data_IF_369481127393
#
_entry.id   IF_369481127393
#
_cell.length_a   1.000
_cell.length_b   1.000
_cell.length_c   1.000
_cell.angle_alpha   90.00
_cell.angle_beta   90.00
_cell.angle_gamma   90.00
#
_symmetry.space_group_name_H-M   'P 1'
#
loop_
_entity.id
_entity.type
_entity.pdbx_description
1 polymer ?
#
# COMPACT_ATOMS: atom_id res chain seq x y z
N UNK A 1 -4.62 57.50 52.81
CA UNK A 1 -5.45 58.31 51.04
C UNK A 1 -6.32 56.86 50.59
N UNK A 2 -7.21 56.73 49.69
CA UNK A 2 -7.93 55.64 49.65
C UNK A 2 -8.09 55.47 48.18
N UNK A 3 -8.35 54.20 47.67
CA UNK A 3 -9.36 53.10 46.42
C UNK A 3 -8.97 51.98 46.65
N UNK A 4 -9.42 50.93 46.96
CA UNK A 4 -11.06 50.61 46.01
C UNK A 4 -10.80 50.16 44.50
N UNK A 5 -10.91 48.76 44.52
CA UNK A 5 -11.86 48.45 43.43
C UNK A 5 -11.30 46.93 42.77
N UNK A 6 -12.12 45.81 43.50
CA UNK A 6 -13.72 45.64 43.08
C UNK A 6 -13.16 44.94 41.54
N UNK A 7 -13.65 43.45 41.31
CA UNK A 7 -14.33 43.15 40.50
C UNK A 7 -13.85 42.68 38.69
N UNK A 8 -13.19 41.48 38.55
CA UNK A 8 -14.27 41.39 37.36
C UNK A 8 -13.17 41.63 36.03
N UNK A 9 -12.24 40.96 35.33
CA UNK A 9 -12.51 40.35 33.36
C UNK A 9 -12.20 39.13 33.43
N UNK A 10 -12.84 38.21 33.75
CA UNK A 10 -12.52 37.03 32.52
C UNK A 10 -11.80 37.51 31.17
N UNK A 11 -10.53 36.61 30.96
CA UNK A 11 -9.91 36.55 29.60
C UNK A 11 -9.69 35.13 29.61
N UNK A 12 -10.52 34.59 29.31
CA UNK A 12 -10.50 32.78 28.45
C UNK A 12 -9.78 32.57 27.11
N UNK A 13 -8.60 32.67 27.54
CA UNK A 13 -7.41 31.95 26.47
C UNK A 13 -8.21 30.22 26.41
N UNK A 14 -9.12 29.71 25.69
CA UNK A 14 -9.30 28.92 24.70
C UNK A 14 -8.25 28.64 23.88
N UNK A 15 -7.13 28.33 24.10
CA UNK A 15 -6.61 27.93 22.87
C UNK A 15 -6.97 26.60 22.27
N UNK A 16 -7.71 26.25 20.92
CA UNK A 16 -8.21 25.94 20.29
C UNK A 16 -7.06 25.79 19.55
N UNK A 17 -6.62 24.69 20.07
CA UNK A 17 -5.32 23.98 18.90
C UNK A 17 -6.59 22.93 18.37
N UNK A 18 -6.84 23.83 17.21
CA UNK A 18 -7.44 22.81 16.28
C UNK A 18 -6.05 23.04 15.29
N UNK A 19 -5.40 21.54 16.00
CA UNK A 19 -4.28 21.10 15.06
C UNK A 19 -5.16 20.33 14.12
N UNK A 20 -5.31 20.95 12.98
CA UNK A 20 -6.29 19.79 11.66
C UNK A 20 -4.89 19.05 11.89
N UNK A 21 -5.64 17.66 12.11
CA UNK A 21 -4.92 16.56 11.75
C UNK A 21 -4.72 16.40 10.35
N UNK A 22 -3.42 16.93 10.03
CA UNK A 22 -3.27 16.73 8.24
C UNK A 22 -3.05 15.39 8.19
N UNK A 23 -3.63 14.31 7.41
CA UNK A 23 -3.69 13.43 7.23
C UNK A 23 -2.24 12.63 7.46
N UNK A 24 -2.35 11.42 6.98
CA UNK A 24 -0.93 10.26 7.19
C UNK A 24 -0.80 10.77 5.44
N UNK A 25 -1.27 11.06 4.78
CA UNK A 25 -1.54 11.61 2.92
C UNK A 25 -1.77 12.79 2.88
N UNK A 26 -1.05 14.00 2.27
CA UNK A 26 -1.72 15.01 1.93
C UNK A 26 -2.79 14.30 1.22
N UNK A 27 -3.87 15.59 0.54
CA UNK A 27 -5.21 15.81 0.01
C UNK A 27 -4.73 15.53 -1.65
N UNK A 28 -3.24 16.21 -2.06
CA UNK A 28 -3.20 15.41 -3.45
C UNK A 28 -1.81 13.51 -3.86
N UNK A 29 -2.44 13.24 -2.39
CA UNK A 29 -1.95 11.98 -2.49
C UNK A 29 -2.61 11.16 -3.38
N UNK A 30 -2.03 10.03 -4.13
CA UNK A 30 -2.59 8.86 -5.10
C UNK A 30 -1.93 7.54 -4.55
N UNK A 31 -2.76 6.46 -4.51
CA UNK A 31 -2.65 4.84 -4.43
C UNK A 31 -3.19 4.52 -5.56
N UNK A 32 -1.97 3.70 -6.06
CA UNK A 32 -2.27 2.75 -7.71
C UNK A 32 -2.40 1.74 -7.78
N UNK A 33 -2.83 0.52 -8.20
CA UNK A 33 -2.32 -0.51 -8.22
C UNK A 33 -1.32 -0.86 -9.62
N UNK A 34 -0.51 -1.54 -9.28
CA UNK A 34 0.63 -1.62 -10.49
C UNK A 34 0.26 -3.08 -10.75
N UNK A 35 0.04 -3.54 -12.50
CA UNK A 35 -0.02 -4.42 -13.21
C UNK A 35 1.47 -5.03 -13.40
N UNK A 36 2.23 -5.88 -13.30
CA UNK A 36 3.47 -6.71 -14.05
C UNK A 36 3.09 -7.67 -14.55
N UNK A 37 3.41 -7.36 -16.39
CA UNK A 37 3.41 -8.68 -17.42
C UNK A 37 3.97 -9.45 -16.89
N UNK A 38 3.97 -10.85 -17.17
CA UNK A 38 4.64 -12.11 -16.94
C UNK A 38 6.03 -11.66 -17.15
N UNK A 39 6.67 -12.76 -16.91
CA UNK A 39 8.09 -13.11 -17.07
C UNK A 39 8.74 -14.45 -18.50
N UNK A 40 9.60 -14.58 -18.31
CA UNK A 40 9.94 -16.33 -19.20
C UNK A 40 10.12 -17.26 -18.11
N UNK A 41 10.35 -16.64 -16.69
CA UNK A 41 10.43 -17.60 -15.61
C UNK A 41 9.46 -17.98 -15.12
N UNK A 42 9.39 -19.44 -14.74
CA UNK A 42 8.17 -19.94 -13.96
C UNK A 42 7.64 -18.86 -13.04
N UNK A 43 8.42 -18.38 -12.34
CA UNK A 43 7.93 -17.66 -10.94
C UNK A 43 7.51 -15.97 -11.30
N UNK A 44 7.21 -15.78 -12.47
CA UNK A 44 7.42 -14.28 -13.23
C UNK A 44 6.32 -14.53 -13.76
N UNK A 45 6.07 -15.95 -14.40
CA UNK A 45 4.71 -16.73 -15.27
C UNK A 45 3.77 -16.03 -14.94
N UNK A 46 3.18 -16.51 -13.63
CA UNK A 46 1.70 -15.79 -13.11
C UNK A 46 2.33 -14.14 -12.50
N UNK A 47 1.64 -13.27 -13.02
CA UNK A 47 1.72 -11.80 -13.32
C UNK A 47 1.27 -11.05 -11.78
N UNK A 48 2.02 -10.60 -10.81
CA UNK A 48 1.84 -10.13 -9.64
C UNK A 48 0.88 -8.75 -9.66
N UNK A 49 0.96 -8.20 -8.74
CA UNK A 49 0.39 -6.85 -8.18
C UNK A 49 0.75 -6.15 -7.13
N UNK A 50 1.06 -4.88 -7.13
CA UNK A 50 1.66 -4.05 -6.29
C UNK A 50 0.89 -3.03 -5.96
N UNK A 51 1.00 -2.00 -4.33
CA UNK A 51 0.58 -0.77 -4.15
C UNK A 51 1.46 0.19 -4.45
N UNK A 52 1.42 1.33 -5.16
CA UNK A 52 2.23 2.14 -5.34
C UNK A 52 1.36 3.44 -4.31
N UNK A 53 1.96 4.09 -3.57
CA UNK A 53 1.70 5.43 -2.71
C UNK A 53 2.98 6.32 -3.51
N UNK A 54 2.17 7.39 -4.22
CA UNK A 54 2.99 8.69 -4.48
C UNK A 54 2.11 10.18 -3.60
N UNK A 55 3.08 11.01 -3.29
CA UNK A 55 2.44 11.75 -2.21
C UNK A 55 3.56 13.35 -2.18
N UNK A 56 3.59 13.96 -3.81
CA UNK A 56 4.47 15.20 -4.07
C UNK A 56 4.35 15.95 -2.86
N UNK A 57 3.22 16.23 -2.00
CA UNK A 57 3.82 17.21 -0.75
C UNK A 57 5.04 16.69 -0.11
N UNK A 58 4.63 15.18 0.46
CA UNK A 58 5.50 14.33 1.74
C UNK A 58 6.58 13.86 0.67
N UNK A 59 7.21 14.19 -0.71
CA UNK A 59 7.66 13.41 -1.29
C UNK A 59 8.18 11.71 -1.24
N UNK A 60 6.86 11.15 -1.39
CA UNK A 60 6.38 9.51 -1.21
C UNK A 60 6.61 9.56 -2.66
N UNK A 61 7.25 8.17 -3.26
CA UNK A 61 6.49 7.95 -4.32
C UNK A 61 7.58 6.11 -4.37
N UNK A 62 6.55 5.28 -3.68
CA UNK A 62 7.21 4.10 -3.21
C UNK A 62 5.98 3.01 -3.66
N UNK A 63 6.67 1.66 -3.70
CA UNK A 63 5.77 0.20 -3.77
C UNK A 63 5.71 -0.41 -3.16
N UNK A 64 4.78 -1.03 -2.14
CA UNK A 64 4.36 -2.17 -1.83
C UNK A 64 4.23 -3.20 -2.45
N UNK A 65 5.09 -4.30 -2.73
CA UNK A 65 5.14 -5.30 -3.62
C UNK A 65 4.88 -6.84 -2.91
N UNK A 66 4.11 -7.57 -3.65
CA UNK A 66 3.56 -8.49 -2.34
C UNK A 66 3.81 -9.46 -3.57
N UNK A 67 4.80 -9.67 -4.09
CA UNK A 67 5.19 -10.86 -4.91
C UNK A 67 6.70 -11.34 -4.37
N UNK A 68 7.04 -10.42 -3.68
CA UNK A 68 8.78 -11.17 -3.52
C UNK A 68 9.15 -11.90 -2.29
N UNK A 69 9.97 -12.83 -3.11
CA UNK A 69 10.45 -14.06 -2.43
C UNK A 69 11.83 -14.75 -2.46
N UNK A 70 12.92 -15.37 -1.92
CA UNK A 70 13.85 -15.66 -1.86
C UNK A 70 14.15 -16.92 -2.59
N UNK A 71 15.09 -16.18 -4.17
CA UNK A 71 15.08 -17.82 -5.10
C UNK A 71 16.13 -18.64 -4.34
N UNK A 72 16.99 -18.16 -3.36
CA UNK A 72 18.07 -18.91 -3.03
C UNK A 72 17.77 -19.88 -1.94
N UNK A 73 16.57 -19.71 -1.02
CA UNK A 73 15.52 -20.83 -0.68
C UNK A 73 15.95 -22.38 -0.93
N UNK A 74 16.53 -23.01 0.29
CA UNK A 74 16.26 -24.19 -0.19
C UNK A 74 15.04 -25.35 -0.99
N UNK A 75 15.59 -26.18 -1.94
CA UNK A 75 14.83 -26.66 -2.52
C UNK A 75 13.35 -25.89 -2.84
N UNK A 76 13.70 -24.48 -3.75
CA UNK A 76 12.64 -23.30 -4.56
C UNK A 76 11.88 -24.00 -4.97
N UNK A 77 11.51 -24.42 -6.33
CA UNK A 77 11.37 -25.26 -7.10
C UNK A 77 10.73 -26.03 -6.33
N UNK A 78 10.66 -27.29 -5.48
CA UNK A 78 10.04 -28.14 -4.95
C UNK A 78 8.86 -27.50 -4.28
N UNK A 79 9.11 -26.41 -3.40
CA UNK A 79 8.16 -25.88 -2.82
C UNK A 79 7.16 -24.73 -3.17
N UNK A 80 7.99 -23.93 -4.27
CA UNK A 80 6.74 -23.30 -5.20
C UNK A 80 5.96 -24.08 -5.52
N UNK A 81 6.19 -25.52 -6.43
CA UNK A 81 5.34 -26.00 -6.94
C UNK A 81 3.94 -26.75 -5.65
N UNK A 82 4.86 -26.79 -4.78
CA UNK A 82 3.99 -27.10 -3.48
C UNK A 82 2.86 -25.99 -2.74
N UNK A 83 3.34 -25.24 -3.03
CA UNK A 83 2.36 -23.91 -2.71
C UNK A 83 3.09 -23.35 -1.04
N UNK A 84 4.41 -23.85 -0.97
CA UNK A 84 5.17 -23.37 0.74
C UNK A 84 6.35 -22.93 0.49
N UNK A 85 5.89 -21.63 -0.56
CA UNK A 85 7.01 -20.65 -0.73
C UNK A 85 6.59 -19.60 0.53
N UNK A 86 7.93 -18.97 0.95
CA UNK A 86 7.42 -17.67 2.07
C UNK A 86 7.61 -16.35 1.20
N UNK A 87 6.67 -15.64 0.58
CA UNK A 87 6.82 -14.15 0.64
C UNK A 87 7.20 -13.37 1.49
N UNK A 88 7.37 -12.11 0.80
CA UNK A 88 7.91 -11.33 1.59
C UNK A 88 7.74 -9.74 1.22
N UNK A 89 6.30 -9.14 1.87
CA UNK A 89 6.26 -7.92 1.16
C UNK A 89 7.41 -6.97 1.14
N UNK A 90 7.52 -6.22 0.39
CA UNK A 90 9.01 -5.44 0.07
C UNK A 90 8.25 -3.87 -0.14
N UNK A 91 9.66 -3.06 0.16
CA UNK A 91 9.45 -1.75 0.04
C UNK A 91 10.55 -0.99 -0.92
N UNK A 92 9.89 -0.23 -1.80
CA UNK A 92 11.26 0.24 -2.90
C UNK A 92 10.40 1.46 -3.48
N UNK A 93 11.64 2.58 -3.99
CA UNK A 93 11.23 3.38 -4.85
C UNK A 93 10.82 3.09 -5.94
N UNK A 94 9.51 4.27 -6.66
CA UNK A 94 8.36 3.85 -7.67
C UNK A 94 9.68 3.31 -8.61
N UNK A 95 10.87 4.74 -8.77
CA UNK A 95 11.82 4.43 -10.28
C UNK A 95 12.67 3.61 -9.58
N UNK A 96 13.10 2.42 -8.81
CA UNK A 96 13.75 1.16 -8.92
C UNK A 96 13.25 0.42 -9.17
N UNK A 97 12.01 -0.05 -8.85
CA UNK A 97 10.83 -0.85 -9.57
C UNK A 97 10.59 -0.70 -10.70
N UNK A 98 10.69 0.47 -11.87
CA UNK A 98 10.03 0.58 -12.89
C UNK A 98 11.55 -0.08 -13.80
N UNK A 99 12.49 0.44 -13.12
CA UNK A 99 14.03 -0.17 -14.57
C UNK A 99 13.96 -1.09 -13.99
N UNK A 100 13.79 -2.29 -12.67
CA UNK A 100 13.84 -3.66 -12.81
C UNK A 100 13.27 -4.31 -13.78
N UNK A 101 11.68 -3.65 -14.10
CA UNK A 101 10.86 -4.16 -15.32
C UNK A 101 11.55 -3.26 -16.74
N UNK A 102 11.90 -2.65 -16.66
CA UNK A 102 12.90 -2.29 -17.92
C UNK A 102 13.84 -3.20 -18.60
N UNK A 103 14.62 -3.54 -17.44
CA UNK A 103 15.67 -4.29 -18.06
C UNK A 103 15.48 -5.69 -17.98
N UNK A 104 14.15 -6.52 -17.63
CA UNK A 104 13.50 -7.64 -17.65
C UNK A 104 12.68 -7.94 -18.80
N UNK A 105 12.68 -6.12 -19.37
CA UNK A 105 11.76 -6.31 -20.83
C UNK A 105 10.29 -6.97 -20.82
N UNK A 106 10.05 -6.19 -19.29
CA UNK A 106 8.54 -6.60 -18.81
C UNK A 106 7.59 -5.22 -19.00
N UNK A 107 6.22 -5.40 -19.18
CA UNK A 107 5.38 -4.38 -19.30
C UNK A 107 4.94 -3.89 -17.46
N UNK A 108 4.88 -3.08 -17.22
CA UNK A 108 4.27 -2.57 -15.78
C UNK A 108 2.86 -1.55 -16.15
N UNK A 109 1.41 -1.74 -15.68
CA UNK A 109 0.02 -1.28 -15.79
C UNK A 109 -0.29 -0.12 -14.88
N UNK A 110 -0.15 0.86 -14.91
CA UNK A 110 -1.35 1.09 -13.50
C UNK A 110 -2.43 1.78 -13.54
N UNK A 111 -3.13 1.09 -12.51
CA UNK A 111 -4.18 1.63 -12.31
C UNK A 111 -4.51 2.73 -10.78
N UNK A 112 -4.92 4.38 -11.41
CA UNK A 112 -5.02 4.67 -9.96
C UNK A 112 -6.56 4.46 -9.12
N UNK A 113 -6.53 4.27 -7.71
CA UNK A 113 -7.50 3.61 -7.11
C UNK A 113 -8.37 4.97 -7.01
N UNK A 114 -9.56 4.82 -6.96
CA UNK A 114 -10.73 6.17 -6.83
C UNK A 114 -11.00 6.08 -4.82
N UNK A 115 -10.33 6.64 -4.33
CA UNK A 115 -10.13 6.73 -3.08
C UNK A 115 -10.09 7.86 -1.95
N UNK A 116 -11.31 7.98 -1.23
CA UNK A 116 -11.11 9.35 -0.45
C UNK A 116 -10.16 9.20 0.41
N UNK A 117 -9.46 10.43 1.54
CA UNK A 117 -8.80 10.99 1.92
C UNK A 117 -8.77 9.92 2.90
N UNK A 118 -9.35 9.07 3.58
CA UNK A 118 -9.38 8.21 4.60
C UNK A 118 -9.23 7.03 4.42
N UNK A 119 -9.80 6.71 3.35
CA UNK A 119 -9.35 5.38 2.43
C UNK A 119 -8.07 5.37 2.33
N UNK A 120 -7.27 6.52 1.55
CA UNK A 120 -6.03 6.35 1.68
C UNK A 120 -5.28 6.49 2.66
N UNK A 121 -5.50 7.26 4.16
CA UNK A 121 -4.28 6.73 4.94
C UNK A 121 -5.08 5.36 5.71
N UNK A 122 -6.15 4.62 5.60
CA UNK A 122 -6.09 3.22 6.08
C UNK A 122 -5.42 2.67 5.28
N UNK A 123 -5.26 2.84 4.18
CA UNK A 123 -4.62 1.66 3.28
C UNK A 123 -3.08 2.23 3.57
N UNK A 124 -2.98 3.13 3.53
CA UNK A 124 -0.94 3.43 3.87
C UNK A 124 -0.87 2.77 5.93
N UNK A 125 -1.23 3.15 6.50
CA UNK A 125 -1.27 2.57 7.90
C UNK A 125 -1.23 0.98 7.49
N UNK A 126 -2.32 0.33 6.92
CA UNK A 126 -2.41 -0.90 6.63
C UNK A 126 -0.85 -1.34 6.04
N UNK A 127 -0.44 -0.81 4.80
CA UNK A 127 1.18 -0.92 4.23
C UNK A 127 1.90 -0.98 5.17
N UNK A 128 2.12 0.01 5.90
CA UNK A 128 3.23 0.49 6.36
C UNK A 128 2.87 -0.46 8.01
N UNK A 129 2.29 -1.33 7.94
CA UNK A 129 1.93 -1.79 9.59
C UNK A 129 2.39 -3.74 8.92
N UNK A 130 2.05 -3.80 7.52
CA UNK A 130 2.31 -5.11 6.96
C UNK A 130 4.28 -5.05 6.54
N UNK A 131 4.39 -4.49 6.16
CA UNK A 131 5.90 -3.80 5.98
C UNK A 131 7.23 -4.10 7.01
N UNK A 132 6.27 -3.89 8.56
CA UNK A 132 7.15 -3.75 9.38
C UNK A 132 8.14 -5.93 9.77
N UNK A 133 8.97 -5.63 10.31
CA UNK A 133 9.68 -7.04 10.18
C UNK A 133 9.29 -8.11 10.22
N UNK A 134 8.21 -8.40 11.73
CA UNK A 134 7.43 -8.81 12.20
C UNK A 134 5.79 -9.59 11.17
N UNK A 135 5.55 -8.77 10.51
CA UNK A 135 4.18 -8.92 9.48
C UNK A 135 4.49 -9.31 8.48
N UNK A 136 5.95 -8.68 7.38
CA UNK A 136 5.95 -8.77 6.00
C UNK A 136 6.30 -10.32 5.84
N UNK A 137 6.70 -11.30 6.43
CA UNK A 137 6.76 -12.53 5.31
C UNK A 137 5.39 -13.11 6.19
N UNK A 138 4.61 -13.96 4.80
CA UNK A 138 3.86 -14.71 4.71
C UNK A 138 3.89 -15.93 3.58
N UNK A 139 3.09 -16.80 3.64
CA UNK A 139 2.60 -17.47 3.23
C UNK A 139 1.72 -17.46 1.81
N UNK A 140 2.11 -17.53 0.83
CA UNK A 140 0.82 -17.64 -0.34
C UNK A 140 0.72 -18.52 -1.05
N UNK A 141 -0.23 -18.92 -1.26
CA UNK A 141 -0.72 -20.31 -2.29
C UNK A 141 -0.78 -19.73 -3.86
N UNK A 142 0.34 -19.63 -4.65
CA UNK A 142 0.10 -19.25 -6.10
C UNK A 142 -0.98 -19.76 -7.12
N UNK A 143 -1.72 -21.41 -6.43
CA UNK A 143 -3.05 -21.89 -7.10
C UNK A 143 -4.22 -21.30 -6.94
N UNK A 144 -4.43 -20.83 -5.61
CA UNK A 144 -5.74 -20.35 -5.24
C UNK A 144 -5.95 -18.97 -4.84
N UNK A 145 -4.87 -17.92 -4.24
CA UNK A 145 -4.14 -16.87 -3.75
C UNK A 145 -3.70 -16.27 -4.67
N UNK A 146 -3.93 -16.14 -5.96
CA UNK A 146 -2.66 -15.21 -6.66
C UNK A 146 -3.37 -13.25 -6.34
N UNK A 147 -2.84 -12.96 -7.86
CA UNK A 147 -2.67 -11.73 -7.86
C UNK A 147 -4.49 -11.43 -8.47
N UNK A 148 -5.10 -11.90 -8.89
CA UNK A 148 -6.37 -12.08 -9.34
C UNK A 148 -7.18 -12.23 -8.14
N UNK A 149 -7.07 -12.71 -6.95
CA UNK A 149 -8.06 -12.92 -6.07
C UNK A 149 -7.30 -12.28 -4.51
N UNK A 150 -6.28 -12.28 -4.29
CA UNK A 150 -5.83 -11.25 -3.27
C UNK A 150 -5.58 -10.17 -2.83
N UNK A 151 -5.44 -9.40 -3.65
CA UNK A 151 -5.59 -7.35 -4.31
C UNK A 151 -7.44 -7.64 -4.10
N UNK A 152 -7.96 -8.33 -4.91
CA UNK A 152 -9.51 -7.83 -4.54
C UNK A 152 -9.74 -7.93 -3.04
N UNK A 153 -9.25 -9.01 -2.54
CA UNK A 153 -9.53 -9.45 -1.13
C UNK A 153 -8.81 -8.43 -0.06
N UNK A 154 -7.16 -7.58 -0.46
CA UNK A 154 -6.93 -7.08 0.60
C UNK A 154 -7.93 -5.51 0.40
N UNK A 155 -8.35 -5.26 -0.59
CA UNK A 155 -9.10 -3.99 -1.23
C UNK A 155 -10.19 -4.47 -0.26
N UNK A 156 -11.36 -5.42 -0.76
CA UNK A 156 -12.22 -5.41 0.54
C UNK A 156 -12.45 -5.64 1.95
N UNK A 157 -11.68 -5.97 2.44
CA UNK A 157 -10.91 -5.97 4.46
C UNK A 157 -10.72 -4.36 4.45
N UNK A 158 -10.18 -3.46 3.55
CA UNK A 158 -10.09 -2.66 3.75
C UNK A 158 -11.33 -1.74 3.43
N UNK A 159 -11.59 -1.52 2.21
CA UNK A 159 -12.69 -0.71 2.19
C UNK A 159 -14.66 -1.13 2.40
N UNK A 160 -13.92 -1.96 3.15
CA UNK A 160 -15.93 -2.61 4.02
C UNK A 160 -16.85 -2.36 3.09
N UNK A 161 -16.42 -3.54 1.70
CA UNK A 161 -17.57 -4.02 0.71
C UNK A 161 -17.76 -2.44 -0.46
N UNK A 162 -16.98 -1.38 -0.26
CA UNK A 162 -17.40 -0.39 -1.46
C UNK A 162 -16.48 -0.36 -2.62
N UNK A 163 -16.44 -1.96 -2.56
CA UNK A 163 -15.10 -1.60 -4.38
C UNK A 163 -16.38 -2.57 -5.23
N UNK A 164 -16.43 -1.57 -6.25
CA UNK A 164 -17.31 -1.86 -7.47
C UNK A 164 -16.28 -2.49 -8.18
N UNK A 165 -16.03 -3.51 -8.77
CA UNK A 165 -15.41 -4.02 -9.84
C UNK A 165 -16.68 -3.79 -10.84
N UNK A 166 -16.02 -3.07 -12.14
CA UNK A 166 -17.47 -2.60 -13.04
C UNK A 166 -16.75 -4.21 -14.06
N UNK A 167 -18.03 -4.87 -13.93
CA UNK A 167 -18.66 -5.62 -14.56
C UNK A 167 -18.32 -5.51 -16.42
N UNK A 168 -18.30 -4.45 -17.03
CA UNK A 168 -18.41 -4.37 -18.26
C UNK A 168 -17.89 -4.83 -19.33
N UNK A 169 -17.03 -5.79 -19.07
CA UNK A 169 -16.33 -6.67 -19.78
C UNK A 169 -16.44 -7.91 -19.60
N UNK A 170 -16.54 -9.01 -19.87
CA UNK A 170 -15.67 -10.61 -20.53
C UNK A 170 -15.80 -10.42 -22.04
#
# INVERSE_FOLDING_TARGET
MPLKYRRLIVLLLTLTEVLGQGGILSESAQISVLTCGSGQELYTAFGHSAFRVQDPVKDIDVVYNYGTFDFQAPNFYTNFAKGKLIYTLSRQRFENFLYDYELEKRWVKEQILDLDQDQKNDLIIFLENNYRPENRDYRYDFLFDNCSTKMPDILGQILENQIKFGEDHL
#
